data_IF_935557346927
#
_entry.id   IF_935557346927
#
_cell.length_a   1.000
_cell.length_b   1.000
_cell.length_c   1.000
_cell.angle_alpha   90.00
_cell.angle_beta   90.00
_cell.angle_gamma   90.00
#
_symmetry.space_group_name_H-M   'P 1'
#
loop_
_entity.id
_entity.type
_entity.pdbx_description
1 polymer ?
#
# COMPACT_ATOMS: atom_id res chain seq x y z
N UNK A 1 42.24 33.12 6.90
CA UNK A 1 41.10 32.47 6.79
C UNK A 1 41.86 30.77 6.64
N UNK A 2 41.56 29.92 7.24
CA UNK A 2 42.15 28.78 7.40
C UNK A 2 41.73 27.71 6.19
N UNK A 3 43.21 27.26 5.63
CA UNK A 3 43.49 26.68 4.34
C UNK A 3 42.49 25.01 5.08
N UNK A 4 40.84 24.79 3.74
CA UNK A 4 40.86 23.67 4.26
C UNK A 4 41.56 21.97 3.57
N UNK A 5 41.55 21.83 4.83
CA UNK A 5 42.43 20.09 4.78
C UNK A 5 41.73 19.23 3.95
N UNK A 6 42.25 19.00 2.58
CA UNK A 6 41.65 18.40 1.73
C UNK A 6 41.59 18.16 0.22
N UNK A 7 42.56 17.94 -0.31
CA UNK A 7 42.98 17.73 -1.94
C UNK A 7 41.59 17.51 -2.53
N UNK A 8 41.98 17.32 -3.99
CA UNK A 8 40.55 16.55 -5.41
C UNK A 8 40.82 14.95 -4.94
N UNK A 9 41.26 14.16 -4.29
CA UNK A 9 41.06 12.99 -4.28
C UNK A 9 40.25 12.90 -2.78
N UNK A 10 40.74 13.92 -1.82
CA UNK A 10 39.80 13.58 -0.24
C UNK A 10 38.46 13.84 -0.42
N UNK A 11 37.66 14.79 -1.27
CA UNK A 11 36.49 15.14 -2.47
C UNK A 11 35.70 13.89 -3.18
N UNK A 12 36.60 13.60 -4.09
CA UNK A 12 36.63 12.12 -4.51
C UNK A 12 36.23 10.59 -3.85
N UNK A 13 36.79 10.63 -2.59
CA UNK A 13 36.92 10.02 -1.75
C UNK A 13 35.67 10.09 -0.92
N UNK A 14 35.04 11.29 -0.39
CA UNK A 14 34.42 11.35 0.66
C UNK A 14 33.11 11.63 -0.44
N UNK A 15 32.75 11.58 -1.71
CA UNK A 15 31.74 11.32 -2.81
C UNK A 15 31.62 10.21 -3.26
N UNK A 16 32.55 9.52 -3.31
CA UNK A 16 32.41 7.83 -3.26
C UNK A 16 32.05 7.35 -1.87
N UNK A 17 32.37 7.61 -0.88
CA UNK A 17 31.69 6.95 0.73
C UNK A 17 30.40 6.67 0.49
N UNK A 18 29.63 5.67 0.95
CA UNK A 18 28.51 5.11 1.15
C UNK A 18 27.96 6.33 2.11
N UNK A 19 27.01 6.32 1.86
CA UNK A 19 26.33 7.67 2.44
C UNK A 19 25.69 7.66 3.91
N UNK A 20 26.29 8.08 4.86
CA UNK A 20 25.77 7.62 6.77
C UNK A 20 24.16 7.15 5.86
N UNK A 21 24.18 6.47 7.10
CA UNK A 21 22.43 5.51 7.62
C UNK A 21 21.45 6.88 8.23
N UNK A 22 22.05 8.05 8.20
CA UNK A 22 21.00 9.05 8.44
C UNK A 22 21.15 10.20 6.91
N UNK A 23 21.62 10.12 6.70
CA UNK A 23 21.90 10.78 5.30
C UNK A 23 21.55 10.09 3.81
N UNK A 24 20.90 8.82 4.14
CA UNK A 24 20.12 8.35 3.17
C UNK A 24 18.95 9.07 2.64
N UNK A 25 18.49 8.94 1.57
CA UNK A 25 17.35 9.67 0.84
C UNK A 25 16.28 8.70 1.18
N UNK A 26 16.20 7.57 1.73
CA UNK A 26 14.90 7.06 2.22
C UNK A 26 15.50 5.69 3.49
N UNK A 27 15.35 6.34 4.54
CA UNK A 27 16.10 6.01 5.59
C UNK A 27 15.24 4.27 5.84
N UNK A 28 16.18 3.68 6.99
CA UNK A 28 15.37 2.52 7.22
C UNK A 28 14.22 2.50 7.88
N UNK A 29 13.16 3.90 8.70
CA UNK A 29 12.59 3.96 8.90
C UNK A 29 12.76 4.47 10.63
N UNK A 30 11.64 4.56 11.54
CA UNK A 30 12.12 5.21 12.75
C UNK A 30 11.49 3.67 13.55
N UNK A 31 12.28 3.65 15.15
CA UNK A 31 11.82 2.95 16.12
C UNK A 31 10.88 2.84 16.49
N UNK A 32 9.12 2.37 16.60
CA UNK A 32 7.99 2.17 16.74
C UNK A 32 8.17 1.16 18.04
N UNK A 33 6.19 1.20 18.29
CA UNK A 33 6.17 -0.12 19.16
C UNK A 33 6.56 0.35 20.69
N UNK A 34 6.83 1.38 21.44
CA UNK A 34 7.00 2.03 22.42
C UNK A 34 5.94 2.33 22.90
N UNK A 35 4.88 2.80 22.76
CA UNK A 35 3.04 2.97 23.20
C UNK A 35 2.48 1.73 22.99
N UNK A 36 2.10 1.38 24.11
CA UNK A 36 1.07 0.42 24.72
C UNK A 36 -0.10 0.71 25.49
N UNK A 37 -0.94 1.20 24.88
CA UNK A 37 -2.28 1.71 25.47
C UNK A 37 -2.95 0.87 26.36
N UNK A 38 -3.06 -0.23 25.98
CA UNK A 38 -3.58 -2.07 26.72
C UNK A 38 -2.25 -3.07 27.18
N UNK A 39 -3.13 -3.44 28.34
CA UNK A 39 -2.60 -4.25 29.21
C UNK A 39 -2.55 -5.46 28.47
N UNK A 40 -1.36 -6.79 28.84
CA UNK A 40 -1.34 -7.72 28.19
C UNK A 40 -2.69 -8.59 28.05
N UNK A 41 -3.69 -8.62 28.96
CA UNK A 41 -5.04 -9.29 29.29
C UNK A 41 -5.99 -8.75 28.31
N UNK A 42 -5.75 -7.28 28.17
CA UNK A 42 -6.93 -6.82 27.49
C UNK A 42 -6.80 -7.20 25.94
N UNK A 43 -5.72 -6.96 25.42
CA UNK A 43 -4.99 -7.48 24.55
C UNK A 43 -5.06 -9.07 24.17
N UNK A 44 -5.11 -10.02 25.21
CA UNK A 44 -5.40 -11.26 24.89
C UNK A 44 -7.11 -11.08 24.82
N UNK A 45 -7.94 -11.07 25.38
CA UNK A 45 -9.25 -10.46 25.11
C UNK A 45 -9.66 -9.73 24.15
N UNK A 46 -9.25 -9.03 23.58
CA UNK A 46 -9.60 -8.26 22.04
C UNK A 46 -9.05 -9.33 21.00
N UNK A 47 -8.13 -10.56 21.03
CA UNK A 47 -7.51 -11.58 20.08
C UNK A 47 -8.88 -12.38 19.84
N UNK A 48 -9.14 -13.09 21.68
CA UNK A 48 -9.94 -14.14 21.59
C UNK A 48 -11.50 -13.61 20.81
N UNK A 49 -12.04 -12.18 20.69
CA UNK A 49 -13.16 -11.77 21.04
C UNK A 49 -13.43 -11.78 18.99
N UNK A 50 -11.85 -11.67 18.64
CA UNK A 50 -11.68 -11.30 17.19
C UNK A 50 -12.01 -12.86 16.14
N UNK A 51 -11.51 -13.94 16.96
CA UNK A 51 -11.75 -15.09 16.80
C UNK A 51 -13.08 -15.35 16.88
N UNK A 52 -13.62 -15.42 18.11
CA UNK A 52 -15.12 -15.81 18.44
C UNK A 52 -15.86 -14.88 17.15
N UNK A 53 -15.66 -13.41 16.83
CA UNK A 53 -16.41 -12.99 15.53
C UNK A 53 -16.47 -13.77 14.34
N UNK A 54 -15.35 -13.73 14.13
CA UNK A 54 -14.56 -14.92 12.64
C UNK A 54 -15.60 -16.04 12.33
N UNK A 55 -15.90 -16.62 13.63
CA UNK A 55 -16.49 -18.08 13.86
C UNK A 55 -18.10 -17.71 14.42
N UNK A 56 -18.49 -17.36 15.05
CA UNK A 56 -19.36 -17.10 15.47
C UNK A 56 -20.51 -15.63 14.42
N UNK A 57 -19.97 -14.84 13.61
CA UNK A 57 -20.30 -14.49 13.06
C UNK A 57 -20.60 -14.27 11.81
N UNK A 58 -19.15 -14.21 11.15
CA UNK A 58 -18.41 -14.55 9.93
C UNK A 58 -18.70 -13.02 8.81
N UNK A 59 -18.72 -13.13 7.73
CA UNK A 59 -19.13 -12.11 6.85
C UNK A 59 -19.91 -12.10 5.88
N UNK A 60 -20.85 -11.44 5.26
CA UNK A 60 -22.03 -11.21 4.18
C UNK A 60 -21.27 -10.77 3.26
N UNK A 61 -21.83 -10.97 2.45
CA UNK A 61 -21.72 -10.58 1.09
C UNK A 61 -20.33 -10.77 0.06
N UNK A 62 -19.62 -12.16 0.70
CA UNK A 62 -18.51 -12.73 0.23
C UNK A 62 -18.65 -12.84 -1.45
N UNK A 63 -17.41 -13.05 -2.33
CA UNK A 63 -17.79 -13.17 -3.52
C UNK A 63 -17.58 -14.37 -4.16
N UNK A 64 -18.00 -15.00 -4.88
CA UNK A 64 -17.64 -17.00 -5.33
C UNK A 64 -16.15 -17.22 -5.21
N UNK A 65 -15.26 -16.39 -5.60
CA UNK A 65 -13.95 -16.78 -5.34
C UNK A 65 -13.21 -16.64 -3.75
N UNK A 66 -14.20 -15.50 -3.02
CA UNK A 66 -13.91 -15.82 -1.54
C UNK A 66 -14.27 -17.17 -0.66
N UNK A 67 -15.45 -17.57 -1.38
CA UNK A 67 -16.24 -18.53 -0.56
C UNK A 67 -15.62 -19.46 -1.19
N UNK A 68 -15.52 -20.19 -2.41
CA UNK A 68 -14.26 -21.45 -3.02
C UNK A 68 -13.28 -21.20 -1.64
N UNK A 69 -11.93 -20.12 -1.80
CA UNK A 69 -10.79 -20.28 -1.66
C UNK A 69 -10.90 -20.40 0.29
N UNK A 70 -11.89 -20.17 0.48
CA UNK A 70 -12.04 -19.82 1.84
C UNK A 70 -12.31 -21.22 2.78
N UNK A 71 -13.35 -21.70 1.75
CA UNK A 71 -14.21 -23.05 1.97
C UNK A 71 -12.89 -24.43 1.81
N UNK A 72 -12.26 -23.85 0.76
CA UNK A 72 -11.11 -25.32 0.85
C UNK A 72 -10.18 -25.24 1.75
N UNK A 73 -9.82 -24.40 2.46
CA UNK A 73 -9.27 -24.48 3.73
C UNK A 73 -9.96 -24.53 5.12
N UNK A 74 -11.01 -24.70 4.88
CA UNK A 74 -12.47 -24.74 6.01
C UNK A 74 -13.34 -24.16 6.47
N UNK A 75 -12.93 -23.14 5.61
CA UNK A 75 -14.34 -21.51 6.23
C UNK A 75 -15.74 -22.28 6.14
N UNK A 76 -16.67 -22.09 6.91
CA UNK A 76 -17.91 -22.55 6.34
C UNK A 76 -19.11 -21.47 5.66
N UNK A 77 -19.74 -21.74 4.70
CA UNK A 77 -20.92 -20.93 4.77
C UNK A 77 -22.13 -21.29 5.02
N UNK A 78 -22.84 -20.12 5.84
CA UNK A 78 -24.10 -20.75 6.77
C UNK A 78 -25.07 -20.16 6.03
N UNK A 79 -26.48 -21.02 6.44
CA UNK A 79 -27.86 -20.98 5.99
C UNK A 79 -27.98 -19.33 5.72
N UNK A 80 -27.38 -18.22 6.72
CA UNK A 80 -28.06 -16.83 6.63
C UNK A 80 -27.03 -16.14 5.88
N UNK A 81 -26.07 -17.04 4.94
CA UNK A 81 -25.64 -16.54 3.88
C UNK A 81 -23.91 -15.63 4.08
N UNK A 82 -23.40 -16.36 5.52
CA UNK A 82 -21.67 -15.16 5.99
C UNK A 82 -21.15 -16.65 6.18
N UNK A 83 -20.00 -16.29 5.30
CA UNK A 83 -19.31 -16.95 5.25
C UNK A 83 -18.75 -16.63 6.81
N UNK A 84 -18.35 -17.96 7.51
CA UNK A 84 -17.33 -18.09 8.68
C UNK A 84 -16.40 -18.95 8.57
N UNK A 85 -15.13 -18.01 9.41
CA UNK A 85 -13.36 -18.78 9.58
C UNK A 85 -13.56 -19.30 10.64
N UNK A 86 -13.36 -20.36 11.09
CA UNK A 86 -13.13 -21.26 12.11
C UNK A 86 -11.93 -20.51 13.05
N UNK A 87 -11.25 -20.81 14.27
CA UNK A 87 -10.57 -20.23 14.86
C UNK A 87 -8.90 -20.60 14.19
N UNK A 88 -9.43 -21.95 14.06
CA UNK A 88 -8.15 -22.72 13.44
C UNK A 88 -7.43 -22.23 12.33
N UNK A 89 -8.14 -22.05 11.52
CA UNK A 89 -8.19 -21.71 9.88
C UNK A 89 -7.39 -20.30 10.23
N UNK A 90 -8.28 -19.52 10.73
CA UNK A 90 -7.78 -17.62 11.24
C UNK A 90 -5.79 -18.16 11.50
N UNK A 91 -5.50 -19.13 12.50
CA UNK A 91 -4.68 -19.01 12.91
C UNK A 91 -3.61 -19.91 12.32
N UNK A 92 -4.17 -20.45 11.49
CA UNK A 92 -3.29 -21.36 10.04
C UNK A 92 -2.81 -20.37 9.16
N UNK A 93 -3.42 -19.94 8.90
CA UNK A 93 -3.15 -18.41 7.71
C UNK A 93 -2.37 -17.28 8.66
N UNK A 94 -2.51 -17.24 9.45
CA UNK A 94 -1.31 -16.21 10.66
C UNK A 94 -0.11 -16.88 10.52
N UNK A 95 0.02 -17.82 10.60
CA UNK A 95 1.10 -18.84 11.11
C UNK A 95 1.84 -18.73 9.91
N UNK A 96 1.46 -18.39 8.63
CA UNK A 96 2.04 -18.35 7.42
C UNK A 96 2.14 -16.90 6.80
N UNK A 97 1.70 -16.49 7.40
CA UNK A 97 1.99 -14.87 7.03
C UNK A 97 3.23 -14.48 6.78
N UNK A 98 3.97 -13.88 6.06
CA UNK A 98 5.34 -13.51 6.40
C UNK A 98 5.37 -12.20 6.68
N UNK A 99 6.26 -12.21 8.29
CA UNK A 99 6.66 -11.22 9.26
C UNK A 99 7.21 -10.26 8.28
N UNK A 100 8.56 -10.50 7.54
CA UNK A 100 9.44 -9.66 7.09
C UNK A 100 9.19 -9.26 5.68
N UNK A 101 8.30 -7.95 5.39
CA UNK A 101 8.55 -7.63 3.87
C UNK A 101 9.03 -6.50 3.50
N UNK A 102 9.46 -6.19 2.14
CA UNK A 102 9.90 -5.28 1.56
C UNK A 102 9.14 -5.00 0.22
N UNK A 103 9.02 -3.33 0.63
CA UNK A 103 7.88 -2.84 -0.67
C UNK A 103 9.04 -2.02 -1.65
N UNK A 104 9.09 -2.81 -3.11
CA UNK A 104 9.57 -2.47 -3.79
C UNK A 104 9.72 -1.45 -4.41
N UNK A 105 10.59 -0.20 -4.91
CA UNK A 105 10.16 0.88 -5.09
C UNK A 105 10.87 1.15 -6.93
N UNK A 106 10.60 1.65 -7.55
CA UNK A 106 11.02 1.86 -9.17
C UNK A 106 12.33 2.02 -8.94
N UNK A 107 13.20 2.88 -7.98
CA UNK A 107 14.53 3.15 -7.84
C UNK A 107 15.05 2.49 -6.69
N UNK A 108 15.89 1.01 -6.82
CA UNK A 108 16.19 0.16 -5.51
C UNK A 108 16.39 1.33 -4.11
N UNK A 109 16.85 2.57 -4.52
CA UNK A 109 17.76 3.17 -3.34
C UNK A 109 16.58 3.78 -2.87
N UNK A 110 15.27 3.53 -3.18
CA UNK A 110 13.74 3.46 -2.12
C UNK A 110 13.14 2.69 -1.37
N UNK A 111 13.61 1.33 -1.55
CA UNK A 111 13.18 0.09 -1.09
C UNK A 111 13.08 0.39 0.41
N UNK A 112 11.57 -0.19 0.86
CA UNK A 112 11.11 -0.20 2.10
C UNK A 112 11.52 -1.38 2.92
N UNK A 113 11.96 -1.43 3.68
CA UNK A 113 12.19 -2.75 4.82
C UNK A 113 11.42 -2.88 6.03
N UNK A 114 10.27 -3.18 5.77
CA UNK A 114 9.25 -3.31 6.83
C UNK A 114 9.45 -4.59 8.15
N UNK A 115 10.52 -4.89 8.03
CA UNK A 115 10.74 -5.68 9.52
C UNK A 115 10.71 -5.06 10.52
N UNK A 116 10.88 -6.15 11.94
CA UNK A 116 10.87 -5.84 12.90
C UNK A 116 9.81 -4.60 13.17
N UNK A 117 10.26 -3.68 13.95
CA UNK A 117 9.50 -2.47 14.76
C UNK A 117 9.80 -1.21 13.67
N UNK A 118 10.40 -1.41 12.61
CA UNK A 118 10.45 0.19 11.85
C UNK A 118 8.96 0.64 10.91
N UNK A 119 9.31 1.99 11.63
CA UNK A 119 7.98 2.70 10.78
C UNK A 119 8.27 3.73 9.64
N UNK A 120 7.60 3.79 8.66
CA UNK A 120 7.74 4.60 7.61
C UNK A 120 6.55 5.53 7.32
N UNK A 121 7.03 6.75 6.67
CA UNK A 121 5.77 7.54 6.46
C UNK A 121 4.91 7.72 4.90
N UNK A 122 4.31 7.44 4.84
CA UNK A 122 3.52 7.26 3.58
C UNK A 122 2.79 9.17 3.77
N UNK A 123 2.19 9.02 2.44
CA UNK A 123 1.27 10.46 1.99
C UNK A 123 -0.40 9.75 2.42
N UNK A 124 -1.09 10.94 2.69
CA UNK A 124 -2.31 10.69 3.04
C UNK A 124 -3.12 10.45 1.82
N UNK A 125 -4.13 9.68 1.64
CA UNK A 125 -5.06 9.19 0.61
C UNK A 125 -6.71 8.98 1.09
N UNK A 126 -7.13 9.82 0.45
CA UNK A 126 -7.78 10.55 -0.99
C UNK A 126 -8.39 11.37 -0.86
N UNK A 127 -7.78 12.87 -1.38
CA UNK A 127 -8.61 13.84 -1.12
C UNK A 127 -9.37 14.12 -2.43
N UNK A 128 -10.49 14.43 -2.27
CA UNK A 128 -11.34 15.04 -3.31
C UNK A 128 -10.95 15.84 -4.02
N UNK A 129 -10.99 17.13 -3.28
CA UNK A 129 -10.51 18.85 -3.33
C UNK A 129 -8.82 18.89 -3.37
N UNK A 130 -8.50 19.82 -3.75
CA UNK A 130 -7.54 20.55 -3.66
C UNK A 130 -7.76 22.04 -2.95
N UNK A 131 -6.96 22.56 -2.03
CA UNK A 131 -6.41 23.82 -1.19
C UNK A 131 -5.79 24.38 -2.10
N UNK A 132 -6.25 25.37 -3.02
CA UNK A 132 -5.03 26.25 -3.76
C UNK A 132 -4.86 27.34 -3.21
N UNK A 133 -3.85 27.34 -2.83
CA UNK A 133 -3.22 28.53 -1.97
C UNK A 133 -3.15 29.25 -3.00
N UNK A 134 -2.86 29.70 -4.55
CA UNK A 134 -2.57 31.06 -4.80
C UNK A 134 -4.09 31.68 -5.10
N UNK A 135 -5.42 30.90 -4.88
CA UNK A 135 -6.61 31.84 -5.27
C UNK A 135 -7.23 31.70 -4.23
N UNK A 136 -6.32 30.93 -3.11
CA UNK A 136 -7.16 31.04 -2.16
C UNK A 136 -8.69 30.13 -1.85
N UNK A 137 -9.10 29.15 -2.14
CA UNK A 137 -10.31 28.39 -2.65
C UNK A 137 -9.79 27.30 -2.94
N UNK A 138 -11.22 26.29 -2.47
CA UNK A 138 -10.60 24.61 -2.82
C UNK A 138 -11.58 24.83 -4.09
N UNK A 139 -11.10 23.84 -5.31
CA UNK A 139 -11.22 23.31 -6.64
C UNK A 139 -11.11 21.48 -6.26
N UNK A 140 -11.87 21.32 -7.30
CA UNK A 140 -11.65 20.06 -7.55
C UNK A 140 -9.84 19.69 -8.44
N UNK A 141 -9.48 18.49 -7.62
CA UNK A 141 -8.27 18.04 -7.60
C UNK A 141 -8.20 16.80 -8.83
N UNK A 142 -7.67 17.23 -10.13
CA UNK A 142 -6.87 16.87 -11.31
C UNK A 142 -6.15 16.22 -11.43
N UNK A 143 -5.53 15.66 -12.61
CA UNK A 143 -4.46 14.73 -12.99
C UNK A 143 -3.17 15.23 -12.62
N UNK A 144 -3.27 16.31 -13.46
CA UNK A 144 -2.12 17.27 -13.27
C UNK A 144 -1.63 17.47 -11.53
N UNK A 145 -2.73 17.87 -10.52
CA UNK A 145 -2.29 18.05 -9.43
C UNK A 145 -2.01 16.64 -8.88
N UNK A 146 -2.02 15.59 -8.84
CA UNK A 146 -1.56 14.13 -8.77
C UNK A 146 -0.34 14.02 -9.02
N UNK A 147 0.36 14.12 -10.06
CA UNK A 147 1.62 14.44 -10.63
C UNK A 147 2.16 14.88 -10.21
N UNK A 148 1.56 16.39 -9.61
CA UNK A 148 2.87 17.25 -8.78
C UNK A 148 2.94 16.67 -7.56
N UNK A 149 1.57 16.69 -6.74
CA UNK A 149 2.04 15.88 -5.59
C UNK A 149 2.69 14.78 -5.49
N UNK A 150 2.79 13.90 -6.21
CA UNK A 150 4.28 12.80 -6.36
C UNK A 150 5.22 13.65 -6.56
N UNK A 151 5.84 13.74 -7.86
CA UNK A 151 6.84 15.03 -7.39
C UNK A 151 7.19 15.71 -6.17
N UNK A 152 6.81 16.44 -5.65
CA UNK A 152 6.67 17.20 -4.15
C UNK A 152 7.53 15.57 -3.16
N UNK A 153 6.76 14.93 -2.69
CA UNK A 153 6.30 13.86 -2.27
C UNK A 153 7.77 12.97 -2.76
N UNK A 154 8.28 12.78 -4.01
CA UNK A 154 9.55 11.97 -4.45
C UNK A 154 10.93 12.91 -3.60
N UNK A 155 10.93 13.99 -3.51
CA UNK A 155 11.51 15.45 -3.19
C UNK A 155 11.55 15.66 -1.63
N UNK A 156 11.01 14.69 -0.87
CA UNK A 156 10.82 14.70 0.83
C UNK A 156 11.49 13.61 1.15
N UNK A 157 12.00 13.82 1.56
CA UNK A 157 13.08 12.70 2.68
C UNK A 157 12.82 11.86 3.73
N UNK A 158 11.93 12.11 4.45
CA UNK A 158 11.14 11.97 5.21
C UNK A 158 9.63 11.53 4.79
N UNK A 159 9.54 11.11 3.56
CA UNK A 159 7.75 10.68 3.24
C UNK A 159 8.74 9.33 2.33
N UNK A 160 8.63 8.37 2.72
CA UNK A 160 9.13 6.76 2.54
C UNK A 160 8.35 6.51 1.13
N UNK A 161 6.62 6.46 1.15
CA UNK A 161 6.41 6.12 0.54
C UNK A 161 5.18 6.82 -0.08
N UNK A 162 4.95 6.70 -1.80
CA UNK A 162 3.36 7.76 -2.41
C UNK A 162 2.46 6.83 -2.40
N UNK A 163 1.64 7.32 -1.30
CA UNK A 163 -0.32 7.18 -1.26
C UNK A 163 -0.84 7.64 -2.17
N UNK A 164 -1.63 7.28 -3.32
CA UNK A 164 -2.47 8.24 -3.84
C UNK A 164 -3.24 9.43 -3.33
N UNK A 165 -2.70 10.66 -3.23
CA UNK A 165 -3.14 11.79 -2.45
C UNK A 165 -4.42 12.02 -2.60
N UNK A 166 -5.02 12.00 -4.46
CA UNK A 166 -6.14 12.82 -4.58
C UNK A 166 -6.98 12.07 -5.46
N UNK A 167 -8.11 11.69 -5.56
CA UNK A 167 -9.04 11.75 -6.73
C UNK A 167 -9.14 12.47 -8.00
N UNK A 168 -8.97 12.21 -9.05
CA UNK A 168 -8.95 12.64 -10.29
C UNK A 168 -10.71 12.89 -10.61
N UNK A 169 -10.61 14.11 -11.26
CA UNK A 169 -11.84 15.02 -11.47
C UNK A 169 -11.74 15.45 -12.87
N UNK A 170 -11.32 15.86 -13.38
CA UNK A 170 -10.95 15.93 -14.45
C UNK A 170 -10.96 14.70 -15.53
N UNK A 171 -11.58 14.15 -15.58
CA UNK A 171 -11.88 12.92 -16.61
C UNK A 171 -13.09 12.15 -16.99
N UNK A 172 -13.54 12.14 -17.59
CA UNK A 172 -14.96 11.60 -17.88
C UNK A 172 -15.26 10.00 -17.43
N UNK A 173 -14.63 8.89 -17.20
CA UNK A 173 -14.60 8.02 -17.32
C UNK A 173 -14.05 7.36 -15.51
N UNK A 174 -14.43 6.41 -14.96
CA UNK A 174 -13.95 5.86 -13.80
C UNK A 174 -12.84 4.99 -14.46
N UNK A 175 -12.55 4.33 -15.71
CA UNK A 175 -11.92 3.76 -15.83
C UNK A 175 -10.67 4.35 -16.56
N UNK A 176 -10.36 6.26 -16.86
CA UNK A 176 -9.85 6.72 -17.74
C UNK A 176 -9.42 7.66 -16.02
N UNK A 177 -9.81 7.59 -15.16
CA UNK A 177 -9.65 7.57 -13.79
C UNK A 177 -8.38 6.76 -13.40
N UNK A 178 -8.94 5.73 -12.83
CA UNK A 178 -7.89 4.83 -12.31
C UNK A 178 -6.96 4.52 -13.15
N UNK A 179 -6.70 4.67 -14.56
CA UNK A 179 -5.61 4.30 -15.50
C UNK A 179 -4.58 5.31 -15.56
N UNK A 180 -5.15 6.70 -15.28
CA UNK A 180 -4.38 7.74 -14.83
C UNK A 180 -3.89 8.47 -14.18
N UNK A 181 -4.70 8.34 -12.50
CA UNK A 181 -4.31 7.87 -11.23
C UNK A 181 -2.99 6.85 -11.17
N UNK A 182 -3.08 5.37 -11.77
CA UNK A 182 -1.52 4.95 -11.76
C UNK A 182 -0.89 5.46 -12.68
N UNK A 183 -1.26 5.88 -13.73
CA UNK A 183 0.25 6.55 -14.22
C UNK A 183 0.83 7.91 -13.77
N UNK A 184 -0.22 8.59 -13.21
CA UNK A 184 0.21 10.13 -12.46
C UNK A 184 1.29 9.71 -11.76
N UNK A 185 0.65 8.07 -10.57
CA UNK A 185 1.47 7.87 -9.70
C UNK A 185 3.06 7.80 -10.07
N UNK A 186 2.74 6.47 -10.88
CA UNK A 186 4.15 5.96 -11.30
C UNK A 186 5.41 6.70 -11.67
N UNK A 187 4.87 7.91 -12.89
CA UNK A 187 5.14 9.04 -12.94
C UNK A 187 5.66 10.06 -12.02
N UNK A 188 5.28 9.89 -11.32
CA UNK A 188 6.19 11.17 -10.50
C UNK A 188 6.65 10.96 -9.39
N UNK A 189 6.96 9.75 -9.14
CA UNK A 189 7.84 9.82 -7.95
C UNK A 189 8.43 8.07 -8.35
N UNK A 190 9.80 8.11 -7.85
CA UNK A 190 11.13 6.90 -7.67
C UNK A 190 10.41 6.14 -6.29
N UNK A 191 9.94 6.25 -6.06
CA UNK A 191 9.11 5.43 -4.32
C UNK A 191 8.20 4.68 -4.49
N UNK A 192 7.93 3.72 -3.53
CA UNK A 192 6.87 2.79 -3.82
C UNK A 192 5.22 3.38 -3.11
N UNK A 193 4.97 2.94 -4.74
CA UNK A 193 3.39 3.76 -4.40
C UNK A 193 2.20 3.05 -3.90
N UNK A 194 1.04 3.48 -3.49
CA UNK A 194 0.31 3.05 -2.68
C UNK A 194 -0.89 3.59 -3.51
N UNK A 195 -2.18 2.67 -4.59
CA UNK A 195 -3.12 3.22 -4.95
C UNK A 195 -4.13 2.21 -4.68
N UNK A 196 -5.37 2.91 -5.10
CA UNK A 196 -6.57 1.87 -5.16
C UNK A 196 -7.40 2.27 -6.99
N UNK A 197 -8.23 1.09 -7.27
CA UNK A 197 -9.29 0.66 -8.05
C UNK A 197 -10.67 0.64 -8.09
N UNK A 198 -10.93 1.45 -8.63
CA UNK A 198 -12.97 1.65 -8.57
C UNK A 198 -13.08 -0.08 -8.92
N UNK A 199 -12.39 -0.72 -9.88
CA UNK A 199 -12.96 -2.12 -10.81
C UNK A 199 -11.80 -2.74 -10.83
N UNK A 200 -12.13 -4.28 -10.90
CA UNK A 200 -11.11 -5.43 -10.94
C UNK A 200 -10.65 -5.34 -12.74
N UNK A 201 -11.38 -5.19 -13.73
CA UNK A 201 -10.79 -5.11 -14.86
C UNK A 201 -10.22 -3.58 -14.92
N UNK A 202 -10.17 -2.78 -14.57
CA UNK A 202 -9.46 -1.13 -14.64
C UNK A 202 -8.00 -1.78 -13.65
N UNK A 203 -7.78 -2.58 -12.57
CA UNK A 203 -6.71 -2.74 -12.11
C UNK A 203 -5.64 -3.95 -12.84
N UNK A 204 -6.83 -4.71 -13.88
CA UNK A 204 -6.22 -5.85 -14.82
C UNK A 204 -5.40 -5.11 -15.85
N UNK A 205 -6.00 -4.27 -16.23
CA UNK A 205 -5.06 -3.19 -17.41
C UNK A 205 -4.48 -2.12 -16.87
N UNK A 206 -4.16 -1.23 -15.66
CA UNK A 206 -3.20 -1.09 -14.88
C UNK A 206 -1.70 -1.90 -14.66
N UNK A 207 -2.32 -3.14 -14.25
CA UNK A 207 -1.11 -4.06 -14.53
C UNK A 207 -0.80 -4.65 -15.57
N UNK A 208 -1.18 -4.77 -17.00
CA UNK A 208 -1.02 -4.53 -18.04
C UNK A 208 0.54 -3.51 -18.50
N UNK A 209 -0.09 -1.77 -18.17
CA UNK A 209 0.71 -0.75 -17.79
C UNK A 209 1.91 -0.98 -17.05
N UNK A 210 1.82 -1.19 -15.84
CA UNK A 210 2.95 -1.71 -14.78
C UNK A 210 4.11 -2.77 -15.67
N UNK A 211 3.75 -3.82 -16.08
CA UNK A 211 5.00 -4.88 -16.41
C UNK A 211 5.49 -3.94 -17.51
N UNK A 212 4.92 -3.25 -18.40
CA UNK A 212 5.34 -2.22 -19.78
C UNK A 212 6.38 -1.47 -18.68
N UNK A 213 5.94 -0.79 -17.72
CA UNK A 213 6.58 0.24 -17.12
C UNK A 213 8.33 -0.61 -16.13
N UNK A 214 7.58 -1.62 -15.79
CA UNK A 214 8.98 -3.10 -15.69
C UNK A 214 9.58 -3.32 -16.23
N UNK A 215 9.81 -3.48 -17.48
CA UNK A 215 10.06 -3.99 -18.49
C UNK A 215 9.97 -5.29 -18.81
N UNK A 216 9.05 -5.77 -18.26
CA UNK A 216 8.25 -7.15 -18.28
C UNK A 216 7.23 -7.61 -17.04
N UNK A 217 6.85 -8.58 -17.17
CA UNK A 217 5.56 -9.38 -16.39
C UNK A 217 6.60 -9.98 -15.34
N UNK A 218 7.83 -10.79 -16.26
CA UNK A 218 8.50 -11.32 -14.59
C UNK A 218 9.35 -10.26 -13.63
N UNK A 219 9.66 -9.56 -14.08
CA UNK A 219 10.17 -8.09 -13.57
C UNK A 219 9.48 -7.46 -12.54
N UNK A 220 8.33 -7.18 -13.12
CA UNK A 220 7.34 -7.07 -12.08
C UNK A 220 7.35 -7.56 -11.38
N UNK A 221 7.06 -9.00 -11.23
CA UNK A 221 6.36 -10.11 -10.34
C UNK A 221 7.88 -10.30 -9.13
N UNK A 222 9.35 -9.89 -10.15
CA UNK A 222 10.63 -10.14 -8.93
C UNK A 222 10.84 -8.51 -7.90
N UNK A 223 10.08 -7.47 -8.62
CA UNK A 223 9.76 -6.24 -7.85
C UNK A 223 8.93 -5.70 -7.94
N UNK A 224 7.34 -5.92 -7.28
CA UNK A 224 6.21 -4.49 -7.51
C UNK A 224 6.37 -3.94 -6.74
N UNK A 225 6.92 -2.64 -7.40
CA UNK A 225 6.89 -1.37 -7.25
C UNK A 225 5.11 -0.19 -6.60
N UNK A 226 4.47 -1.37 -6.77
CA UNK A 226 3.29 -0.40 -6.59
C UNK A 226 2.40 -1.79 -5.95
N UNK A 227 1.56 -1.16 -5.03
CA UNK A 227 0.75 -2.03 -4.08
C UNK A 227 -0.92 -1.68 -4.42
N UNK A 228 -1.48 -2.50 -3.77
CA UNK A 228 -2.96 -2.08 -4.08
C UNK A 228 -3.63 -1.64 -2.30
N UNK A 229 -4.44 -0.91 -2.23
CA UNK A 229 -5.11 -0.21 -0.79
C UNK A 229 -6.19 -0.13 -1.02
N UNK A 230 -7.50 -1.54 -0.50
CA UNK A 230 -8.45 -0.82 -0.45
C UNK A 230 -9.21 -1.22 1.32
N UNK A 231 -10.17 -0.97 1.54
CA UNK A 231 -10.99 -1.68 2.33
C UNK A 231 -12.05 -2.84 2.14
N UNK A 232 -11.27 -4.19 2.33
CA UNK A 232 -12.27 -5.15 2.12
C UNK A 232 -13.55 -5.40 2.94
N UNK A 233 -13.75 -5.03 3.80
CA UNK A 233 -14.68 -4.97 4.86
C UNK A 233 -15.27 -4.14 5.66
N UNK A 234 -16.82 -3.39 5.19
CA UNK A 234 -17.64 -3.02 5.27
C UNK A 234 -18.45 -3.36 6.21
N UNK A 235 -18.93 -2.16 7.51
CA UNK A 235 -20.16 -2.43 8.20
C UNK A 235 -21.50 -2.86 8.27
N UNK A 236 -22.18 -3.66 8.63
CA UNK A 236 -21.74 -4.28 9.48
C UNK A 236 -21.14 -6.18 9.51
N UNK A 237 -19.65 -6.35 9.56
CA UNK A 237 -19.22 -7.46 9.21
C UNK A 237 -19.68 -7.91 7.50
N UNK A 238 -19.20 -7.21 6.36
CA UNK A 238 -19.93 -7.41 5.51
C UNK A 238 -18.43 -7.33 4.68
N UNK A 239 -18.12 -8.10 3.35
CA UNK A 239 -17.05 -7.63 2.40
C UNK A 239 -17.74 -6.53 1.61
N UNK A 240 -16.86 -5.74 1.29
CA UNK A 240 -16.91 -4.82 -0.12
C UNK A 240 -16.57 -5.83 -1.46
N UNK A 241 -17.45 -6.52 -2.34
CA UNK A 241 -17.31 -7.56 -2.87
C UNK A 241 -16.67 -6.58 -4.25
N UNK A 242 -16.54 -5.38 -5.09
CA UNK A 242 -15.58 -4.98 -5.77
C UNK A 242 -14.00 -4.78 -5.40
N UNK A 243 -13.88 -4.94 -3.85
CA UNK A 243 -12.72 -4.59 -3.46
C UNK A 243 -12.15 -6.11 -3.22
N UNK A 244 -12.99 -7.13 -2.75
CA UNK A 244 -12.41 -8.54 -3.30
C UNK A 244 -11.99 -8.95 -4.39
N UNK A 245 -12.43 -8.58 -5.85
CA UNK A 245 -12.49 -9.03 -6.52
C UNK A 245 -10.83 -8.35 -7.22
N UNK A 246 -10.66 -6.79 -6.78
CA UNK A 246 -9.28 -5.97 -6.90
C UNK A 246 -8.82 -6.64 -6.02
N UNK A 247 -8.60 -7.62 -5.23
CA UNK A 247 -7.61 -8.16 -4.00
C UNK A 247 -7.65 -9.38 -4.87
N UNK A 248 -8.24 -10.24 -5.60
CA UNK A 248 -8.17 -10.99 -6.28
C UNK A 248 -6.91 -11.17 -7.63
N UNK A 249 -7.48 -9.84 -8.23
CA UNK A 249 -6.67 -9.58 -9.36
C UNK A 249 -4.61 -8.40 -9.12
N UNK A 250 -4.86 -8.58 -7.58
CA UNK A 250 -3.86 -8.06 -7.00
C UNK A 250 -2.76 -9.10 -6.81
N UNK A 251 -3.57 -9.79 -5.94
CA UNK A 251 -2.46 -11.16 -5.84
C UNK A 251 -2.31 -12.04 -6.90
N UNK A 252 -3.01 -12.34 -7.92
CA UNK A 252 -2.68 -13.11 -8.94
C UNK A 252 -2.01 -12.34 -9.95
N UNK A 253 -2.04 -11.09 -9.98
CA UNK A 253 -0.83 -10.00 -10.36
C UNK A 253 0.58 -10.10 -10.10
N UNK A 254 0.61 -10.88 -8.40
CA UNK A 254 1.86 -10.61 -7.74
C UNK A 254 1.66 -8.69 -7.35
N UNK A 255 1.19 -8.50 -7.45
CA UNK A 255 0.82 -7.00 -6.60
C UNK A 255 0.72 -7.05 -4.65
N UNK A 256 1.87 -6.53 -4.52
CA UNK A 256 1.40 -6.50 -2.52
C UNK A 256 -0.29 -5.70 -2.18
N UNK A 257 -0.63 -6.12 -0.95
CA UNK A 257 -1.42 -5.65 -0.37
C UNK A 257 -1.69 -4.92 0.66
N UNK A 258 -2.10 -3.77 0.66
CA UNK A 258 -2.27 -3.24 1.92
C UNK A 258 -3.55 -3.45 2.28
N UNK A 259 -3.94 -4.01 3.54
CA UNK A 259 -5.05 -4.11 4.45
C UNK A 259 -5.26 -3.02 4.92
N UNK A 260 -6.36 -2.59 4.57
CA UNK A 260 -7.26 -1.50 4.99
C UNK A 260 -8.80 -1.64 6.21
N UNK A 261 -8.72 -0.75 6.87
CA UNK A 261 -10.14 -1.15 7.55
C UNK A 261 -10.77 0.17 7.97
#
# INVERSE_FOLDING_TARGET
MARRAGGRQARHAQRAAPLEETMKPVRPGESGGRYKPFSDEALGAIVNNIFRILEEVGFKDATPHCIETCTAVGAVMGDDGRLRIPRQVAEDALSRAKRNLTLYAQDPAFDLDLSGSRVHFATGGAAVMIADSVKNEYRDSTTRDLYDLARIADNCDHIHMFQRMCVLRDLESTYEMDLNTTYCCVAGTRKHVGASWSNCNHLSKALEMLHIIAGGEAQWRARPFVSQSNCFVVPPMKFAQDALECLRVAVEGGMPVLLLS
#
